data_IF_026519218602
#
_entry.id   IF_026519218602
#
_cell.length_a   1.000
_cell.length_b   1.000
_cell.length_c   1.000
_cell.angle_alpha   90.00
_cell.angle_beta   90.00
_cell.angle_gamma   90.00
#
_symmetry.space_group_name_H-M   'P 1'
#
loop_
_entity.id
_entity.type
_entity.pdbx_description
1 polymer ?
#
# COMPACT_ATOMS: atom_id res chain seq x y z
N UNK A 1 35.76 -0.14 -19.28
CA UNK A 1 34.83 -1.67 -18.72
C UNK A 1 33.70 -1.20 -17.90
N UNK A 2 32.70 -1.28 -18.59
CA UNK A 2 31.17 -0.57 -17.59
C UNK A 2 30.56 -1.11 -16.41
N UNK A 3 30.49 -1.17 -15.31
CA UNK A 3 29.93 -1.21 -14.34
C UNK A 3 28.57 -0.94 -14.80
N UNK A 4 28.06 -1.70 -15.42
CA UNK A 4 26.61 -1.34 -15.53
C UNK A 4 25.74 -2.18 -14.38
N UNK A 5 25.61 -1.45 -13.57
CA UNK A 5 24.72 -1.38 -12.19
C UNK A 5 23.20 -1.64 -12.90
N UNK A 6 23.05 -2.91 -13.36
CA UNK A 6 21.42 -3.11 -13.42
C UNK A 6 20.78 -3.21 -12.25
N UNK A 7 20.35 -2.35 -11.80
CA UNK A 7 19.62 -2.07 -10.51
C UNK A 7 18.24 -3.63 -10.39
N UNK A 8 18.88 -4.70 -10.05
CA UNK A 8 18.30 -5.65 -9.82
C UNK A 8 16.25 -5.34 -9.36
N UNK A 9 15.33 -5.47 -10.57
CA UNK A 9 14.62 -5.52 -10.10
C UNK A 9 13.73 -6.23 -8.66
N UNK A 10 14.33 -5.96 -7.55
CA UNK A 10 13.99 -6.84 -6.46
C UNK A 10 12.72 -7.34 -6.31
N UNK A 11 12.31 -9.15 -6.51
CA UNK A 11 11.48 -9.70 -6.01
C UNK A 11 10.86 -9.46 -5.05
N UNK A 12 9.12 -8.87 -4.86
CA UNK A 12 8.81 -8.75 -3.98
C UNK A 12 7.93 -10.25 -3.57
N UNK A 13 8.12 -10.73 -2.81
CA UNK A 13 7.15 -12.48 -2.49
C UNK A 13 6.08 -12.12 -1.83
N UNK A 14 4.48 -11.95 -2.04
CA UNK A 14 3.72 -12.69 -0.85
C UNK A 14 3.88 -13.69 -0.21
N UNK A 15 3.97 -13.88 1.10
CA UNK A 15 3.85 -14.49 1.78
C UNK A 15 2.15 -15.20 2.67
N UNK A 16 2.13 -13.89 2.69
CA UNK A 16 0.15 -13.88 3.74
C UNK A 16 -0.15 -12.41 3.47
N UNK A 17 -1.53 -12.60 2.97
CA UNK A 17 -2.40 -11.91 2.92
C UNK A 17 -3.56 -12.23 3.90
N UNK A 18 -3.73 -10.57 4.58
CA UNK A 18 -5.15 -11.09 5.58
C UNK A 18 -6.17 -9.96 5.27
N UNK A 19 -7.13 -9.72 4.87
CA UNK A 19 -7.99 -9.04 4.94
C UNK A 19 -9.20 -8.60 5.90
N UNK A 20 -9.00 -7.18 6.14
CA UNK A 20 -9.58 -6.79 7.48
C UNK A 20 -10.32 -5.57 7.01
N UNK A 21 -12.24 -5.87 6.73
CA UNK A 21 -13.34 -4.88 6.45
C UNK A 21 -13.33 -3.73 7.95
N UNK A 22 -13.58 -2.80 7.49
CA UNK A 22 -13.60 -1.75 8.34
C UNK A 22 -15.43 -0.99 7.65
N UNK A 23 -15.80 -0.22 9.01
CA UNK A 23 -17.36 0.56 9.04
C UNK A 23 -16.73 1.09 7.47
N UNK A 24 -17.53 1.84 6.92
CA UNK A 24 -17.91 3.30 5.83
C UNK A 24 -16.86 2.99 4.74
N UNK A 25 -16.95 1.25 4.28
CA UNK A 25 -16.27 0.97 3.01
C UNK A 25 -15.06 0.97 2.91
N UNK A 26 -14.69 1.43 4.30
CA UNK A 26 -13.12 1.14 4.24
C UNK A 26 -12.87 -0.75 4.23
N UNK A 27 -11.29 -0.45 3.89
CA UNK A 27 -11.20 -2.33 3.94
C UNK A 27 -9.21 -2.19 3.75
N UNK A 28 -9.07 -2.54 4.70
CA UNK A 28 -7.55 -3.19 5.20
C UNK A 28 -6.83 -4.35 4.89
N UNK A 29 -5.66 -4.64 3.88
CA UNK A 29 -4.67 -5.50 3.94
C UNK A 29 -3.34 -5.35 4.91
N UNK A 30 -3.45 -6.62 5.93
CA UNK A 30 -2.01 -7.06 6.31
C UNK A 30 -1.61 -7.92 5.51
N UNK A 31 0.03 -7.60 5.52
CA UNK A 31 0.76 -8.35 3.94
C UNK A 31 1.98 -8.70 4.64
N UNK A 32 2.20 -9.64 4.85
CA UNK A 32 3.87 -10.53 5.08
C UNK A 32 4.13 -10.76 3.74
N UNK A 33 5.51 -10.05 3.66
CA UNK A 33 6.07 -10.04 1.96
C UNK A 33 7.80 -9.92 2.45
N UNK A 34 8.61 -10.89 1.23
CA UNK A 34 9.77 -10.86 1.63
C UNK A 34 10.29 -10.40 0.33
N UNK A 35 11.58 -9.24 -0.09
CA UNK A 35 12.09 -8.82 -0.62
C UNK A 35 13.73 -9.32 -1.19
N UNK A 36 13.82 -9.90 -2.51
CA UNK A 36 15.05 -10.86 -2.62
C UNK A 36 16.11 -11.44 -1.68
N UNK A 37 14.83 -12.08 -0.67
CA UNK A 37 15.49 -13.09 0.15
C UNK A 37 16.12 -12.72 1.59
N UNK A 38 15.73 -11.02 1.42
CA UNK A 38 15.66 -10.49 2.74
C UNK A 38 15.02 -11.03 4.15
N UNK A 39 14.51 -10.25 5.02
CA UNK A 39 13.78 -10.38 6.20
C UNK A 39 12.34 -10.77 5.48
N UNK A 40 11.45 -11.54 6.52
CA UNK A 40 10.13 -10.96 6.14
C UNK A 40 9.72 -9.51 6.77
N UNK A 41 8.75 -9.01 6.03
CA UNK A 41 8.03 -7.64 6.37
C UNK A 41 6.82 -7.73 6.04
N UNK A 42 6.07 -6.81 7.58
CA UNK A 42 5.26 -6.78 7.16
C UNK A 42 4.25 -5.28 7.28
N UNK A 43 3.88 -5.50 6.03
CA UNK A 43 2.56 -3.86 5.44
C UNK A 43 1.50 -4.19 5.80
N UNK A 44 0.88 -2.76 6.22
CA UNK A 44 -0.29 -2.58 5.72
C UNK A 44 -0.72 -1.51 4.81
N UNK A 45 -1.81 -2.09 4.16
CA UNK A 45 -2.77 -1.03 3.02
C UNK A 45 -3.93 -1.12 2.82
N UNK A 46 -4.46 0.52 2.84
CA UNK A 46 -5.85 0.95 3.85
C UNK A 46 -6.15 1.59 3.23
N UNK A 47 -7.79 1.65 2.51
CA UNK A 47 -8.01 2.26 1.08
C UNK A 47 -9.85 2.19 1.76
N UNK A 48 -10.11 3.31 1.20
CA UNK A 48 -11.95 3.25 1.12
C UNK A 48 -12.14 2.84 -0.70
N UNK A 49 -13.22 1.89 -0.39
CA UNK A 49 -13.74 0.98 -1.74
C UNK A 49 -14.10 1.36 -2.77
N UNK A 50 -14.58 2.76 -2.56
CA UNK A 50 -14.69 3.38 -3.39
C UNK A 50 -14.74 4.78 -3.67
N UNK A 51 -13.74 5.27 -3.16
CA UNK A 51 -13.04 6.67 -3.32
C UNK A 51 -11.21 6.40 -2.57
N UNK A 52 -10.37 6.88 -3.46
CA UNK A 52 -8.87 7.76 -3.07
C UNK A 52 -7.70 7.00 -2.94
N UNK A 53 -6.99 7.44 -2.95
CA UNK A 53 -5.50 6.46 -2.98
C UNK A 53 -5.50 5.13 -2.17
N UNK A 54 -4.77 4.57 -2.00
CA UNK A 54 -4.13 3.14 -0.95
C UNK A 54 -2.95 3.98 -0.05
N UNK A 55 -3.55 4.19 1.35
CA UNK A 55 -2.35 4.44 2.17
C UNK A 55 -1.72 3.03 2.43
N UNK A 56 -0.25 2.99 2.41
CA UNK A 56 0.51 1.57 2.87
C UNK A 56 1.83 2.25 3.85
N UNK A 57 1.16 1.34 4.86
CA UNK A 57 2.43 1.34 6.06
C UNK A 57 3.47 0.44 6.87
N UNK A 58 4.53 0.59 6.25
CA UNK A 58 5.67 -0.21 6.84
C UNK A 58 6.17 0.27 7.96
N UNK A 59 6.95 -0.57 9.01
CA UNK A 59 7.90 -0.44 9.50
C UNK A 59 9.24 -1.08 8.85
N UNK A 60 10.00 -0.40 8.33
CA UNK A 60 11.70 -0.01 8.01
C UNK A 60 12.41 -1.19 8.95
N UNK A 61 13.72 -1.35 8.63
CA UNK A 61 14.99 -2.19 9.06
C UNK A 61 14.89 -1.37 10.78
N UNK A 62 14.83 -0.19 10.30
CA UNK A 62 15.53 0.48 11.89
C UNK A 62 14.34 1.31 12.53
N UNK A 63 12.71 0.48 12.25
CA UNK A 63 11.95 0.53 13.49
C UNK A 63 11.14 2.07 12.86
N UNK A 64 11.30 2.57 12.04
CA UNK A 64 10.50 3.77 11.49
C UNK A 64 9.04 3.53 10.99
N UNK A 65 8.76 4.11 10.84
CA UNK A 65 6.73 3.37 10.20
C UNK A 65 7.56 4.82 8.69
N UNK A 66 7.74 4.24 7.48
CA UNK A 66 7.47 4.39 6.23
C UNK A 66 6.10 4.89 5.67
N UNK A 67 5.18 5.31 5.94
CA UNK A 67 3.99 6.11 5.30
C UNK A 67 3.86 6.08 3.64
N UNK A 68 3.58 5.37 2.50
CA UNK A 68 3.54 5.61 1.71
C UNK A 68 1.96 5.70 0.68
N UNK A 69 1.97 6.61 -0.21
CA UNK A 69 0.59 6.97 -0.39
C UNK A 69 0.46 6.80 -2.07
N UNK A 70 -0.38 5.82 -2.85
CA UNK A 70 -0.67 4.92 -4.05
C UNK A 70 -1.51 5.66 -5.08
N UNK A 71 -1.71 7.29 -5.03
CA UNK A 71 -2.34 7.74 -6.24
C UNK A 71 -3.50 7.12 -7.01
N UNK A 72 -2.70 6.16 -7.63
CA UNK A 72 -3.61 5.86 -8.79
C UNK A 72 -3.78 4.28 -8.51
N UNK A 73 -4.68 3.71 -7.56
CA UNK A 73 -4.49 1.94 -7.05
C UNK A 73 -5.38 1.60 -7.92
N UNK A 74 -6.22 2.09 -8.62
CA UNK A 74 -6.90 1.60 -9.68
C UNK A 74 -5.97 0.50 -10.95
N UNK A 75 -4.96 1.31 -10.93
CA UNK A 75 -4.08 0.85 -12.18
C UNK A 75 -3.47 -1.37 -11.65
N UNK A 76 -3.46 -1.30 -10.88
CA UNK A 76 -3.33 -2.75 -10.09
C UNK A 76 -4.45 -3.75 -10.24
N UNK A 77 -5.96 -3.10 -10.85
CA UNK A 77 -7.58 -3.79 -10.68
C UNK A 77 -8.09 -2.93 -9.51
N UNK A 78 -8.89 -4.05 -8.66
CA UNK A 78 -10.19 -3.05 -7.94
C UNK A 78 -9.27 -3.75 -6.61
N UNK A 79 -9.25 -2.91 -5.66
CA UNK A 79 -8.58 -2.66 -4.47
C UNK A 79 -9.61 -3.87 -3.57
N UNK A 80 -10.66 -4.39 -3.73
CA UNK A 80 -11.35 -5.54 -3.03
C UNK A 80 -11.22 -6.92 -2.91
N UNK A 81 -9.82 -6.76 -3.99
CA UNK A 81 -9.48 -8.27 -4.55
C UNK A 81 -8.26 -8.47 -3.73
N UNK A 82 -8.17 -9.65 -3.60
CA UNK A 82 -6.19 -10.26 -3.03
C UNK A 82 -5.61 -10.22 -4.37
N UNK A 83 -6.37 -10.46 -5.71
CA UNK A 83 -5.39 -9.82 -6.28
C UNK A 83 -4.74 -8.50 -6.71
N UNK A 84 -5.17 -8.04 -6.64
CA UNK A 84 -4.70 -5.95 -6.45
C UNK A 84 -3.58 -6.35 -5.59
N UNK A 85 -3.26 -6.46 -4.30
CA UNK A 85 -2.37 -6.71 -3.20
C UNK A 85 -1.37 -7.95 -4.44
N UNK A 86 -1.36 -9.06 -4.60
CA UNK A 86 -0.49 -9.65 -5.79
C UNK A 86 0.19 -8.66 -6.81
N UNK A 87 -0.46 -7.95 -7.46
CA UNK A 87 -0.22 -6.96 -8.22
C UNK A 87 0.93 -5.61 -8.02
N UNK A 88 -0.02 -5.60 -7.55
CA UNK A 88 0.83 -4.14 -6.39
C UNK A 88 2.22 -4.66 -5.98
N UNK A 89 2.26 -5.53 -5.59
CA UNK A 89 4.22 -6.28 -4.73
C UNK A 89 4.62 -6.55 -6.02
N UNK A 90 4.13 -6.62 -7.14
CA UNK A 90 5.07 -7.20 -8.23
C UNK A 90 5.25 -6.09 -9.36
N UNK A 91 4.57 -5.21 -9.28
CA UNK A 91 4.64 -4.05 -9.94
C UNK A 91 5.75 -2.52 -9.32
N UNK A 92 5.39 -2.86 -8.15
CA UNK A 92 5.72 -2.03 -6.92
C UNK A 92 7.23 -1.26 -7.20
N UNK A 93 7.51 -0.20 -7.60
CA UNK A 93 9.16 0.25 -7.24
C UNK A 93 9.05 1.43 -6.05
N UNK A 94 10.11 1.68 -5.78
CA UNK A 94 10.41 2.18 -4.62
C UNK A 94 9.92 4.04 -5.37
N UNK A 95 9.80 4.33 -6.79
CA UNK A 95 9.67 5.68 -6.90
C UNK A 95 7.89 5.63 -7.23
N UNK A 96 7.35 4.84 -6.91
CA UNK A 96 6.07 4.93 -7.33
C UNK A 96 5.53 5.42 -5.51
N UNK A 97 6.69 5.27 -4.66
CA UNK A 97 6.66 5.83 -3.10
C UNK A 97 6.35 7.17 -3.34
N UNK A 98 5.68 7.74 -2.89
CA UNK A 98 5.16 9.13 -2.35
C UNK A 98 5.27 9.71 -1.21
N UNK A 99 5.94 9.65 -0.24
CA UNK A 99 6.74 9.95 1.22
C UNK A 99 6.09 10.99 1.20
N UNK A 100 4.85 10.81 1.71
CA UNK A 100 3.28 12.65 2.19
C UNK A 100 2.81 12.11 2.97
N UNK A 101 3.08 13.60 3.82
CA UNK A 101 1.79 13.53 4.78
C UNK A 101 0.38 12.43 4.82
N UNK A 102 0.34 11.92 5.83
CA UNK A 102 -0.81 10.65 5.17
C UNK A 102 -1.76 11.72 5.90
N UNK A 103 -1.77 12.40 7.09
CA UNK A 103 -2.90 12.77 7.87
C UNK A 103 -3.08 14.14 6.70
N UNK A 104 -2.52 14.77 5.77
CA UNK A 104 -2.86 16.04 4.69
C UNK A 104 -4.12 15.23 3.75
N UNK A 105 -2.87 13.76 3.41
CA UNK A 105 -4.26 13.52 2.08
C UNK A 105 -5.66 12.32 2.30
N UNK A 106 -5.29 12.23 3.65
CA UNK A 106 -6.60 11.43 4.70
C UNK A 106 -7.72 12.19 4.85
N UNK A 107 -6.98 13.60 5.53
CA UNK A 107 -8.15 14.64 6.10
C UNK A 107 -9.34 14.75 5.36
N UNK A 108 -9.60 14.99 4.13
CA UNK A 108 -10.56 14.89 3.56
C UNK A 108 -11.58 13.76 2.85
N UNK A 109 -11.08 12.64 3.55
CA UNK A 109 -11.85 11.46 3.29
C UNK A 109 -12.43 11.06 4.52
N UNK A 110 -12.11 11.41 5.42
CA UNK A 110 -12.37 10.65 6.86
C UNK A 110 -13.27 11.39 6.89
N UNK A 111 -13.52 12.54 5.88
CA UNK A 111 -14.44 13.86 6.36
C UNK A 111 -15.50 14.24 5.34
N UNK A 112 -14.85 13.46 4.13
CA UNK A 112 -16.22 13.01 3.42
C UNK A 112 -16.82 11.58 3.94
N UNK A 113 -16.49 10.77 4.07
CA UNK A 113 -17.21 9.43 4.83
C UNK A 113 -18.15 9.88 5.87
N UNK A 114 -17.89 11.14 6.95
CA UNK A 114 -18.49 11.52 7.93
C UNK A 114 -19.82 12.34 7.24
N UNK A 115 -19.22 13.07 6.27
CA UNK A 115 -20.25 13.94 5.66
C UNK A 115 -21.28 13.37 5.10
N UNK A 116 -21.22 12.27 4.05
CA UNK A 116 -22.24 11.35 3.49
C UNK A 116 -23.41 10.64 4.31
N UNK A 117 -22.79 10.79 5.79
CA UNK A 117 -23.91 10.04 6.68
C UNK A 117 -24.78 11.41 7.59
N UNK A 118 -24.27 12.94 7.37
CA UNK A 118 -25.51 13.45 7.96
C UNK A 118 -25.96 14.46 6.99
N UNK A 119 -26.43 14.05 6.10
CA UNK A 119 -27.81 14.41 4.84
C UNK A 119 -28.81 13.75 4.69
#
# INVERSE_FOLDING_TARGET
>A
MGDSSHAGRRSVTVLRIRRIAHDGGYLSYEVDAQTGGGPVRRYSLTANLFVGPVVLFSVDDDGALANVVIHHPRRFGEFASEQWVHRFFAEWQEHDAHTEDVAAVTSDWLTTGYQARCG
#
